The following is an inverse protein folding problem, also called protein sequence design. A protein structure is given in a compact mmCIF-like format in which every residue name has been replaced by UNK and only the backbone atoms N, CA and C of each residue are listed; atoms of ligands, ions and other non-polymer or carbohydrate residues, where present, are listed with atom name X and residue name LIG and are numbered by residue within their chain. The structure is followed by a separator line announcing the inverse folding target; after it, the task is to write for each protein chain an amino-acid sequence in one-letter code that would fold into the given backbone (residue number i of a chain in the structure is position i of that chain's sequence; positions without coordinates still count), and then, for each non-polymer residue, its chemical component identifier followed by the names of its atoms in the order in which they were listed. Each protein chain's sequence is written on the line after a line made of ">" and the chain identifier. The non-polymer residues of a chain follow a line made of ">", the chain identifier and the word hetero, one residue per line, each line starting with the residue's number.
data_IF_216917233767
#
_entry.id   IF_216917233767
#
_cell.length_a   1.000
_cell.length_b   1.000
_cell.length_c   1.000
_cell.angle_alpha   90.00
_cell.angle_beta   90.00
_cell.angle_gamma   90.00
#
_symmetry.space_group_name_H-M   'P 1'
#
loop_
_entity.id
_entity.type
_entity.pdbx_description
1 polymer ?
#
# COMPACT_ATOMS: atom_id res chain seq x y z
N UNK A 1 13.62 15.88 16.44
CA UNK A 1 12.50 15.87 17.37
C UNK A 1 12.08 14.74 18.27
N UNK A 2 12.05 13.70 17.78
CA UNK A 2 12.09 12.54 18.59
C UNK A 2 12.60 12.32 19.62
N UNK A 3 14.24 12.02 19.54
CA UNK A 3 14.97 12.34 20.35
C UNK A 3 14.83 12.96 21.50
N UNK A 4 14.64 14.33 21.45
CA UNK A 4 14.73 15.28 21.95
C UNK A 4 13.38 15.35 22.99
N UNK A 5 12.52 14.78 22.46
CA UNK A 5 11.19 14.79 23.25
C UNK A 5 11.48 13.63 24.45
N UNK A 6 12.38 12.36 23.68
CA UNK A 6 12.44 11.05 24.80
C UNK A 6 13.61 11.76 25.40
N UNK A 7 14.39 12.17 25.45
CA UNK A 7 15.71 12.67 26.40
C UNK A 7 14.94 13.04 27.60
N UNK A 8 13.53 13.70 27.51
CA UNK A 8 12.87 14.44 28.46
C UNK A 8 12.66 13.56 29.74
N UNK A 9 12.40 12.08 29.74
CA UNK A 9 11.86 11.21 30.71
C UNK A 9 12.33 9.60 30.53
N UNK A 10 13.34 9.41 29.81
CA UNK A 10 13.98 9.01 29.48
C UNK A 10 15.57 9.02 30.20
N UNK A 11 16.02 7.90 30.84
CA UNK A 11 17.47 7.58 31.06
C UNK A 11 18.69 8.09 29.99
N UNK A 12 19.43 8.72 30.07
CA UNK A 12 20.65 8.93 29.40
C UNK A 12 21.08 7.60 28.85
N UNK A 13 21.26 6.78 29.74
CA UNK A 13 22.58 5.59 29.35
C UNK A 13 21.22 4.93 28.03
N UNK A 14 20.03 4.97 28.03
CA UNK A 14 19.11 4.02 27.18
C UNK A 14 19.45 5.02 25.55
N UNK A 15 19.34 6.20 25.85
CA UNK A 15 19.32 7.59 24.81
C UNK A 15 20.81 7.34 24.22
N UNK A 16 21.70 7.12 24.87
CA UNK A 16 23.25 6.64 24.06
C UNK A 16 23.66 6.06 23.46
N UNK A 17 22.56 4.56 23.88
CA UNK A 17 22.43 3.17 22.81
C UNK A 17 21.56 3.33 21.33
N UNK A 18 20.73 4.19 21.52
CA UNK A 18 20.28 4.66 20.37
C UNK A 18 20.30 5.62 19.59
N UNK A 19 21.88 5.39 18.80
CA UNK A 19 22.39 5.96 17.51
C UNK A 19 21.64 6.20 16.65
N UNK A 20 20.98 5.24 15.72
CA UNK A 20 20.37 4.81 14.79
C UNK A 20 18.84 5.70 14.59
N UNK A 21 18.13 5.81 13.66
CA UNK A 21 16.88 6.22 13.83
C UNK A 21 16.16 4.90 14.04
N UNK A 22 16.35 3.22 13.61
CA UNK A 22 15.42 2.38 14.02
C UNK A 22 16.19 2.00 15.48
N UNK A 23 17.52 2.35 15.99
CA UNK A 23 17.27 2.25 17.52
C UNK A 23 16.74 2.80 17.95
N UNK A 24 15.87 4.09 17.73
CA UNK A 24 15.06 5.43 18.63
C UNK A 24 13.63 4.78 18.51
N UNK A 25 13.13 4.23 17.55
CA UNK A 25 12.11 3.60 17.11
C UNK A 25 11.23 2.82 17.93
N UNK A 26 12.40 1.85 18.37
CA UNK A 26 12.82 0.36 18.96
C UNK A 26 12.89 0.37 20.16
N UNK A 27 13.57 1.50 20.98
CA UNK A 27 13.33 2.25 22.39
C UNK A 27 12.30 1.38 22.93
N UNK A 28 11.63 0.92 23.87
CA UNK A 28 10.41 0.92 24.80
C UNK A 28 10.11 1.79 25.70
N UNK A 29 9.32 2.90 25.59
CA UNK A 29 9.20 3.84 26.10
C UNK A 29 7.88 3.68 27.29
N UNK A 30 7.16 2.40 26.91
CA UNK A 30 6.48 2.11 28.20
C UNK A 30 7.26 1.30 29.51
N UNK A 31 8.39 0.74 29.37
CA UNK A 31 9.43 0.67 30.57
C UNK A 31 9.62 1.44 31.60
N UNK A 32 9.30 0.94 32.95
CA UNK A 32 9.12 2.24 33.74
C UNK A 32 10.47 2.24 34.29
N UNK A 33 11.36 1.01 34.15
CA UNK A 33 12.95 1.00 33.93
C UNK A 33 13.31 2.27 33.82
N UNK A 34 13.11 2.70 32.21
CA UNK A 34 13.90 3.33 31.57
C UNK A 34 13.56 4.45 31.85
N UNK A 35 12.75 5.14 32.58
CA UNK A 35 12.44 6.50 32.97
C UNK A 35 13.54 7.16 34.19
N UNK A 36 14.07 8.34 33.72
CA UNK A 36 14.35 9.29 34.47
C UNK A 36 13.04 9.24 35.89
N UNK A 37 13.93 10.11 37.25
CA UNK A 37 13.08 10.03 38.59
C UNK A 37 11.88 11.19 38.22
N UNK A 38 10.59 11.18 38.43
CA UNK A 38 9.88 12.00 38.67
C UNK A 38 10.44 13.51 38.82
N UNK A 39 11.28 13.71 39.59
CA UNK A 39 11.81 15.04 40.05
C UNK A 39 12.80 15.65 39.25
N UNK A 40 13.18 15.22 38.38
CA UNK A 40 14.19 14.91 37.44
C UNK A 40 13.51 15.21 35.72
N UNK A 41 12.19 14.82 36.17
CA UNK A 41 11.36 15.25 33.98
C UNK A 41 11.39 16.77 34.22
N UNK A 42 12.14 16.64 32.66
CA UNK A 42 12.24 17.92 32.22
C UNK A 42 10.78 18.94 31.56
N UNK A 43 9.95 19.59 32.13
CA UNK A 43 9.22 20.93 31.82
C UNK A 43 9.15 21.56 31.40
N UNK A 44 10.48 22.34 31.01
CA UNK A 44 10.86 23.19 30.70
C UNK A 44 11.43 24.32 31.73
N UNK A 45 12.13 25.33 31.00
CA UNK A 45 12.52 26.66 31.88
C UNK A 45 11.36 27.07 32.80
N UNK A 46 10.53 27.79 31.85
CA UNK A 46 9.15 28.34 32.38
C UNK A 46 7.94 27.71 33.42
N UNK A 47 8.15 26.67 33.17
CA UNK A 47 7.04 25.75 33.68
C UNK A 47 7.56 25.27 35.15
N UNK A 48 9.28 25.58 35.16
CA UNK A 48 9.72 25.23 36.57
C UNK A 48 10.03 26.34 37.46
N UNK A 49 10.16 27.69 36.82
CA UNK A 49 10.24 28.39 37.52
C UNK A 49 8.71 28.95 37.93
N UNK A 50 7.20 28.89 37.60
CA UNK A 50 6.33 28.33 37.83
C UNK A 50 6.03 27.87 39.00
N UNK A 51 6.35 27.11 39.01
CA UNK A 51 6.09 25.60 40.27
C UNK A 51 6.86 26.18 41.16
N UNK A 52 8.14 26.79 41.46
CA UNK A 52 9.00 27.19 42.41
C UNK A 52 8.14 28.17 43.52
N UNK A 53 7.77 29.12 42.22
CA UNK A 53 6.59 30.47 43.00
C UNK A 53 5.84 29.90 43.26
N UNK A 54 4.80 29.31 42.84
CA UNK A 54 3.79 28.32 43.77
C UNK A 54 4.05 27.95 44.65
N UNK A 55 5.04 27.30 44.81
CA UNK A 55 5.35 26.41 46.13
C UNK A 55 6.27 27.52 47.34
N UNK A 56 6.80 28.49 46.85
CA UNK A 56 7.18 29.89 47.64
C UNK A 56 5.69 30.19 47.81
N UNK A 57 4.71 30.63 47.93
CA UNK A 57 3.33 30.97 47.71
C UNK A 57 2.98 30.08 48.84
N UNK A 58 2.88 28.47 48.83
CA UNK A 58 2.49 27.73 49.51
C UNK A 58 1.14 27.48 48.86
N UNK A 59 0.70 27.83 47.87
CA UNK A 59 -0.35 27.62 47.14
C UNK A 59 -0.48 25.90 46.55
N UNK A 60 0.48 25.66 46.63
CA UNK A 60 0.76 24.13 45.88
C UNK A 60 1.73 22.95 46.71
N UNK A 61 0.81 21.99 47.54
CA UNK A 61 1.87 21.15 48.10
C UNK A 61 3.32 20.81 47.42
N UNK A 62 4.11 19.90 48.26
CA UNK A 62 5.07 19.35 47.53
C UNK A 62 4.97 17.99 46.46
N UNK A 63 3.65 17.21 46.93
CA UNK A 63 2.87 15.78 46.64
C UNK A 63 2.28 16.31 45.56
N UNK A 64 1.89 17.37 45.04
CA UNK A 64 0.98 17.54 43.95
C UNK A 64 1.92 18.18 43.13
N UNK A 65 2.86 19.01 43.49
CA UNK A 65 4.37 18.85 42.32
C UNK A 65 4.90 17.64 41.57
N UNK A 66 4.82 16.94 42.47
CA UNK A 66 5.36 15.54 41.98
C UNK A 66 4.17 14.52 41.31
N UNK A 67 2.38 14.72 41.83
CA UNK A 67 1.83 14.39 40.73
C UNK A 67 1.69 14.99 39.53
N UNK A 68 1.44 15.91 39.08
CA UNK A 68 1.62 16.90 38.57
C UNK A 68 3.14 16.66 37.15
N UNK A 69 3.96 16.31 37.66
CA UNK A 69 5.27 16.16 36.83
C UNK A 69 5.46 14.52 36.42
N UNK A 70 4.49 13.62 37.04
CA UNK A 70 4.09 12.25 36.88
C UNK A 70 3.13 12.39 35.37
N UNK A 71 2.19 13.22 35.68
CA UNK A 71 1.32 13.60 35.02
C UNK A 71 1.67 14.33 33.57
N UNK A 72 2.53 14.97 33.77
CA UNK A 72 3.16 15.28 32.88
C UNK A 72 4.47 14.15 31.72
N UNK A 73 5.01 13.58 32.82
CA UNK A 73 5.68 12.52 32.04
C UNK A 73 4.70 11.50 30.96
N UNK A 74 3.63 10.71 32.00
CA UNK A 74 2.59 9.98 31.26
C UNK A 74 1.90 10.74 29.79
N UNK A 75 1.83 12.08 29.81
CA UNK A 75 1.84 12.79 28.81
C UNK A 75 2.67 12.47 27.36
N UNK A 76 3.97 12.98 28.15
CA UNK A 76 5.15 12.81 26.97
C UNK A 76 5.23 11.46 26.79
N UNK A 77 5.07 10.27 27.13
CA UNK A 77 4.96 9.26 26.93
C UNK A 77 3.96 8.82 26.30
N UNK A 78 2.72 8.90 26.39
CA UNK A 78 1.69 8.95 25.19
C UNK A 78 2.01 9.38 23.93
N UNK A 79 2.47 10.94 24.05
CA UNK A 79 2.77 11.77 22.99
C UNK A 79 3.59 11.24 22.15
N UNK A 80 4.71 10.38 22.49
CA UNK A 80 6.09 9.16 21.85
C UNK A 80 5.33 8.17 21.31
N UNK A 81 4.77 7.80 22.14
CA UNK A 81 3.61 6.32 22.16
C UNK A 81 3.17 6.68 20.58
N UNK A 82 1.86 7.76 20.43
CA UNK A 82 1.10 7.96 19.14
C UNK A 82 2.21 8.00 18.20
N UNK A 83 3.17 9.35 18.51
CA UNK A 83 4.48 9.39 17.42
C UNK A 83 5.16 8.40 16.85
N UNK A 84 5.54 7.64 17.71
CA UNK A 84 6.15 6.26 17.17
C UNK A 84 5.22 5.93 16.13
N UNK A 85 3.83 5.72 16.92
CA UNK A 85 2.94 4.77 16.16
C UNK A 85 2.36 5.25 14.86
N UNK A 86 2.20 6.12 14.64
CA UNK A 86 1.87 7.07 13.39
C UNK A 86 3.03 7.14 12.52
N UNK A 87 4.78 7.01 13.08
CA UNK A 87 5.76 7.80 12.19
C UNK A 87 5.80 6.83 11.21
N UNK A 88 5.94 7.62 9.48
CA UNK A 88 6.24 7.28 8.14
C UNK A 88 7.50 5.97 8.36
N UNK A 89 8.07 6.66 9.32
CA UNK A 89 9.33 5.48 9.46
C UNK A 89 9.26 4.62 10.04
N UNK A 90 7.75 3.91 10.26
CA UNK A 90 7.90 2.57 10.34
C UNK A 90 7.79 1.85 9.24
N UNK A 91 7.70 2.11 8.01
CA UNK A 91 7.73 1.66 6.79
C UNK A 91 8.84 1.10 6.32
N UNK A 92 9.16 0.46 5.76
CA UNK A 92 10.58 0.05 5.27
C UNK A 92 10.57 0.83 4.07
N UNK A 93 9.45 1.10 3.25
CA UNK A 93 10.03 1.84 2.16
C UNK A 93 10.64 3.35 2.54
N UNK A 94 9.96 4.07 3.15
CA UNK A 94 10.17 5.16 4.13
C UNK A 94 11.86 5.73 4.60
N UNK A 95 11.91 4.32 5.19
CA UNK A 95 13.00 4.17 5.51
C UNK A 95 14.67 4.17 4.28
N UNK A 96 14.05 3.62 3.79
CA UNK A 96 15.09 3.63 2.23
C UNK A 96 15.14 4.43 1.37
N UNK A 97 14.11 5.42 1.36
CA UNK A 97 13.89 6.93 0.80
C UNK A 97 14.73 7.90 0.56
N UNK A 98 15.63 7.45 1.74
CA UNK A 98 16.87 8.72 1.81
C UNK A 98 18.15 8.58 0.63
N UNK A 99 18.09 7.34 -0.48
CA UNK A 99 18.51 7.61 -1.65
C UNK A 99 17.97 8.77 -2.62
N UNK A 100 16.83 9.24 -2.16
CA UNK A 100 16.83 10.59 -3.57
C UNK A 100 16.65 11.96 -2.31
N UNK A 101 17.20 11.96 -1.04
CA UNK A 101 17.60 13.03 -0.23
C UNK A 101 18.64 13.72 -0.91
N UNK A 102 18.74 14.82 -1.72
CA UNK A 102 19.86 15.29 -2.53
C UNK A 102 20.93 15.91 -1.53
N UNK A 103 20.93 16.00 -0.25
CA UNK A 103 21.54 16.26 0.53
C UNK A 103 22.79 14.85 0.26
N UNK A 104 22.30 14.15 0.98
CA UNK A 104 23.15 12.56 1.04
C UNK A 104 23.32 12.06 -0.38
N UNK A 105 22.65 12.60 -1.75
CA UNK A 105 23.02 12.71 -2.77
C UNK A 105 24.57 13.06 -2.93
N UNK A 106 24.71 14.15 -2.59
CA UNK A 106 26.03 15.14 -2.31
C UNK A 106 27.38 14.72 -1.25
N UNK A 107 27.13 14.24 -0.11
CA UNK A 107 27.98 13.72 0.74
C UNK A 107 28.09 12.23 1.22
N UNK A 108 26.93 11.56 0.65
CA UNK A 108 27.11 10.29 1.42
C UNK A 108 27.66 9.16 0.46
N UNK A 109 28.45 8.54 1.25
CA UNK A 109 29.22 7.33 -0.29
C UNK A 109 28.06 6.52 -1.18
N UNK A 110 28.56 6.49 -2.25
CA UNK A 110 27.82 6.07 -3.07
C UNK A 110 26.94 4.49 -3.00
N UNK A 111 27.84 3.46 -2.10
CA UNK A 111 27.66 2.17 -1.90
C UNK A 111 26.46 2.46 -1.07
N UNK A 112 26.11 3.04 -0.40
CA UNK A 112 25.20 3.30 1.00
C UNK A 112 23.84 3.36 0.51
N UNK A 113 23.80 4.76 -0.57
CA UNK A 113 22.99 5.07 -1.38
C UNK A 113 22.28 3.87 -2.26
N UNK A 114 22.95 2.76 -2.82
CA UNK A 114 22.94 1.94 -3.71
C UNK A 114 22.16 0.75 -3.08
N UNK A 115 23.00 0.66 -1.63
CA UNK A 115 21.99 -0.44 -0.57
C UNK A 115 20.67 -0.12 -0.15
N UNK A 116 20.64 1.12 0.06
CA UNK A 116 18.98 2.07 0.23
C UNK A 116 17.83 1.70 -1.14
N UNK A 117 18.70 2.12 -2.09
CA UNK A 117 17.86 1.59 -3.30
C UNK A 117 17.85 0.42 -3.86
N UNK A 118 18.60 -0.63 -3.41
CA UNK A 118 18.37 -2.36 -3.73
C UNK A 118 17.46 -2.67 -2.60
N UNK A 119 17.21 -1.98 -1.56
CA UNK A 119 15.81 -2.45 -0.78
C UNK A 119 14.44 -1.81 -1.12
N UNK A 120 14.84 -0.68 -1.61
CA UNK A 120 13.53 0.26 -1.93
C UNK A 120 12.65 -0.80 -3.56
N UNK A 121 13.89 -1.19 -4.22
CA UNK A 121 13.45 -2.13 -5.41
C UNK A 121 13.07 -3.33 -5.17
N UNK A 122 13.68 -4.44 -4.10
CA UNK A 122 12.98 -5.72 -3.54
C UNK A 122 11.47 -5.31 -3.61
N UNK A 123 11.29 -4.09 -2.31
CA UNK A 123 9.94 -3.86 -2.11
C UNK A 123 9.08 -3.23 -3.24
N UNK A 124 9.64 -3.11 -4.18
CA UNK A 124 8.31 -2.62 -5.70
C UNK A 124 8.91 -3.81 -6.36
N UNK A 125 9.71 -4.93 -6.83
CA UNK A 125 9.31 -5.67 -7.55
C UNK A 125 8.08 -6.95 -6.51
N UNK A 126 8.47 -7.10 -5.44
CA UNK A 126 7.36 -7.96 -4.39
C UNK A 126 5.87 -7.62 -4.58
N UNK A 127 5.55 -6.11 -4.69
CA UNK A 127 4.84 -5.20 -4.93
C UNK A 127 3.91 -5.37 -6.34
N UNK A 128 4.81 -5.84 -7.64
CA UNK A 128 4.08 -6.15 -8.62
C UNK A 128 4.56 -4.67 -9.56
N UNK A 129 5.07 -3.62 -9.21
CA UNK A 129 4.98 -2.36 -9.74
C UNK A 129 6.61 -2.20 -10.57
N UNK A 130 7.37 -2.62 -10.29
CA UNK A 130 8.64 -3.05 -10.90
C UNK A 130 9.13 -4.04 -11.12
N UNK A 131 9.54 -4.77 -12.69
CA UNK A 131 9.92 -5.93 -13.02
C UNK A 131 11.57 -6.30 -12.65
N UNK A 132 12.03 -7.40 -12.07
CA UNK A 132 13.25 -7.72 -11.98
C UNK A 132 14.03 -7.24 -12.84
N UNK A 133 13.77 -8.19 -14.04
CA UNK A 133 14.59 -7.72 -15.20
C UNK A 133 15.07 -5.77 -15.62
N UNK A 134 14.24 -5.28 -14.76
CA UNK A 134 14.84 -3.69 -14.88
C UNK A 134 15.78 -3.19 -13.94
N UNK A 135 15.56 -4.13 -12.72
CA UNK A 135 16.28 -3.77 -11.80
C UNK A 135 17.67 -3.26 -11.96
N UNK A 136 18.84 -4.19 -11.94
CA UNK A 136 19.93 -3.85 -12.52
C UNK A 136 20.36 -2.78 -13.39
N UNK A 137 19.43 -2.76 -14.18
CA UNK A 137 19.46 -1.15 -15.46
C UNK A 137 19.41 -0.09 -14.40
N UNK A 138 18.04 -0.14 -13.95
CA UNK A 138 18.04 1.19 -12.38
C UNK A 138 18.82 1.22 -11.75
N UNK A 139 19.84 0.01 -11.16
CA UNK A 139 20.95 0.54 -10.59
C UNK A 139 22.01 1.20 -11.10
N UNK A 140 22.91 0.38 -12.25
CA UNK A 140 23.24 1.81 -13.13
C UNK A 140 23.21 2.84 -13.20
N UNK A 141 21.96 3.21 -13.93
CA UNK A 141 21.32 4.44 -14.12
C UNK A 141 21.88 5.65 -12.82
N UNK A 142 21.48 4.72 -11.82
CA UNK A 142 21.73 5.70 -10.60
C UNK A 142 22.76 5.71 -10.06
N UNK A 143 23.93 4.68 -10.26
CA UNK A 143 25.38 4.96 -10.35
C UNK A 143 25.89 5.97 -11.06
N UNK A 144 25.53 6.21 -12.17
CA UNK A 144 25.64 7.21 -13.57
C UNK A 144 25.65 8.99 -13.13
N UNK A 145 24.05 8.69 -12.49
CA UNK A 145 23.57 10.03 -11.70
C UNK A 145 24.57 10.29 -10.66
N UNK A 146 24.96 9.38 -10.07
CA UNK A 146 25.57 10.33 -8.94
C UNK A 146 26.82 10.53 -9.08
N UNK A 147 27.57 10.06 -10.45
CA UNK A 147 28.87 9.97 -10.15
C UNK A 147 29.11 11.70 -11.40
N UNK A 148 28.29 11.77 -12.09
CA UNK A 148 28.09 12.68 -13.43
C UNK A 148 27.33 13.43 -13.07
N UNK A 149 25.72 13.40 -12.97
CA UNK A 149 25.18 14.32 -12.96
C UNK A 149 24.71 15.23 -11.38
N UNK A 150 24.93 14.24 -10.53
CA UNK A 150 24.88 15.06 -8.87
C UNK A 150 26.35 16.04 -8.99
N UNK A 151 27.40 15.61 -9.44
CA UNK A 151 29.11 15.65 -9.27
C UNK A 151 29.06 17.31 -9.97
N UNK A 152 28.14 17.35 -11.21
CA UNK A 152 27.73 18.53 -12.40
C UNK A 152 26.91 19.41 -12.04
N UNK A 153 26.02 19.20 -10.83
CA UNK A 153 25.68 20.36 -10.37
C UNK A 153 25.74 20.00 -8.87
N UNK A 154 26.39 19.72 -8.36
CA UNK A 154 27.05 19.50 -6.89
C UNK A 154 26.56 20.70 -5.71
N UNK A 155 26.55 21.80 -6.05
CA UNK A 155 26.00 22.93 -4.97
C UNK A 155 24.29 22.94 -4.71
N UNK A 156 23.83 22.84 -6.27
CA UNK A 156 22.94 22.33 -6.13
C UNK A 156 22.64 21.49 -5.16
N UNK A 157 22.80 20.41 -4.94
CA UNK A 157 22.61 19.32 -4.00
C UNK A 157 22.61 19.46 -2.56
N UNK A 158 24.36 19.78 -2.47
CA UNK A 158 24.98 19.93 -1.31
C UNK A 158 23.60 21.17 -0.36
N UNK A 159 23.92 22.10 -1.15
CA UNK A 159 23.21 23.56 -0.44
C UNK A 159 21.70 23.48 -0.48
N UNK A 160 21.05 21.96 -0.28
CA UNK A 160 19.50 22.27 -0.93
C UNK A 160 18.73 22.27 0.52
N UNK A 161 18.22 23.38 0.62
CA UNK A 161 17.44 23.16 1.79
C UNK A 161 15.85 23.00 1.42
N UNK A 162 15.44 21.91 2.26
CA UNK A 162 14.20 21.18 2.46
C UNK A 162 13.05 22.54 2.88
N UNK A 163 13.60 23.70 3.28
CA UNK A 163 12.19 24.55 3.36
C UNK A 163 11.81 25.48 1.91
N UNK A 164 12.74 25.33 1.48
CA UNK A 164 13.03 26.72 0.27
C UNK A 164 12.65 25.90 -1.37
N UNK A 165 13.33 24.55 -1.00
CA UNK A 165 13.64 24.17 -2.37
C UNK A 165 12.34 22.83 -2.46
N UNK A 166 12.59 22.67 -3.82
CA UNK A 166 11.58 21.48 -4.12
C UNK A 166 12.27 19.92 -4.58
N UNK A 167 12.47 18.91 -4.08
CA UNK A 167 12.95 17.87 -4.42
C UNK A 167 12.38 17.06 -5.97
N UNK A 168 10.88 17.64 -5.76
CA UNK A 168 10.94 16.86 -7.60
C UNK A 168 11.28 17.88 -8.40
N UNK A 169 11.66 19.53 -8.13
CA UNK A 169 11.73 20.13 -9.01
C UNK A 169 13.17 19.73 -9.53
N UNK A 170 14.04 19.38 -8.50
CA UNK A 170 15.28 19.29 -8.61
C UNK A 170 15.62 18.28 -9.54
N UNK A 171 14.71 16.74 -9.10
CA UNK A 171 15.07 15.57 -9.75
C UNK A 171 14.31 15.76 -11.16
N UNK A 172 13.48 16.49 -11.53
CA UNK A 172 13.22 16.63 -12.51
C UNK A 172 14.11 16.92 -13.77
N UNK A 173 14.71 18.35 -13.16
CA UNK A 173 15.30 18.85 -13.93
C UNK A 173 16.48 18.00 -14.13
N UNK A 174 17.23 17.03 -13.47
CA UNK A 174 18.06 16.75 -13.64
C UNK A 174 18.30 15.13 -14.38
N UNK A 175 17.11 14.33 -14.09
CA UNK A 175 16.35 13.15 -14.50
C UNK A 175 16.25 13.18 -15.93
N UNK A 176 14.65 14.23 -15.94
CA UNK A 176 13.71 13.94 -17.50
C UNK A 176 14.32 14.02 -18.57
N UNK A 177 15.53 15.35 -18.13
CA UNK A 177 16.20 15.61 -19.68
C UNK A 177 17.15 14.02 -20.07
N UNK A 178 17.51 13.03 -19.91
CA UNK A 178 18.55 12.89 -19.86
C UNK A 178 17.72 11.44 -20.63
N UNK A 179 17.89 10.95 -21.49
CA UNK A 179 17.50 9.05 -21.90
C UNK A 179 17.98 8.13 -21.42
N UNK A 180 19.01 8.49 -20.50
CA UNK A 180 19.94 7.50 -19.92
C UNK A 180 19.41 7.11 -19.08
N UNK A 181 18.74 8.03 -18.75
CA UNK A 181 17.99 7.60 -16.82
C UNK A 181 16.73 7.75 -16.50
N UNK A 182 15.93 7.12 -17.79
CA UNK A 182 14.39 7.20 -17.85
C UNK A 182 13.68 6.06 -17.31
N UNK A 183 14.51 4.68 -16.74
CA UNK A 183 13.95 4.33 -16.23
C UNK A 183 14.11 4.48 -14.61
N UNK A 184 15.27 4.79 -13.79
CA UNK A 184 15.53 5.59 -12.96
C UNK A 184 14.12 6.36 -12.91
N UNK A 185 13.99 7.23 -13.43
CA UNK A 185 12.89 8.31 -13.58
C UNK A 185 11.54 7.83 -13.50
N UNK A 186 11.00 7.21 -14.11
CA UNK A 186 9.85 6.57 -13.94
C UNK A 186 9.49 5.76 -12.31
N UNK A 187 10.62 4.94 -12.12
CA UNK A 187 10.64 4.33 -10.37
C UNK A 187 10.42 5.98 -9.87
N UNK A 188 11.47 6.90 -9.77
CA UNK A 188 11.64 8.00 -8.52
C UNK A 188 10.15 8.62 -8.64
N UNK A 189 9.59 9.07 -10.01
CA UNK A 189 8.31 9.61 -9.89
C UNK A 189 7.08 8.82 -9.40
N UNK A 190 7.02 7.31 -9.68
CA UNK A 190 6.36 6.49 -8.31
C UNK A 190 6.43 6.97 -7.17
N UNK A 191 7.71 6.88 -6.29
CA UNK A 191 7.82 7.31 -5.01
C UNK A 191 7.76 8.69 -4.67
N UNK A 192 8.12 9.93 -5.75
CA UNK A 192 7.38 11.30 -5.30
C UNK A 192 6.10 11.24 -5.34
N UNK A 193 4.97 10.17 -5.86
CA UNK A 193 3.77 10.30 -6.00
C UNK A 193 3.19 9.46 -4.59
N UNK A 194 3.93 8.48 -3.95
CA UNK A 194 3.55 7.89 -2.98
C UNK A 194 3.02 9.26 -1.69
N UNK A 195 1.46 9.20 -1.47
CA UNK A 195 0.84 9.62 -0.36
C UNK A 195 1.68 9.81 1.14
N UNK A 196 2.59 10.63 1.68
CA UNK A 196 3.06 10.32 2.80
C UNK A 196 1.65 10.21 3.89
N UNK A 197 1.91 9.30 4.65
CA UNK A 197 0.90 9.22 5.80
C UNK A 197 0.63 10.45 6.73
N UNK A 198 1.51 11.17 6.50
CA UNK A 198 1.78 12.55 7.51
C UNK A 198 0.62 13.48 6.54
N UNK A 199 -0.22 13.28 5.84
CA UNK A 199 -1.28 14.26 5.29
C UNK A 199 -2.45 13.84 6.44
N UNK A 200 -2.57 12.72 6.79
CA UNK A 200 -3.69 12.34 7.98
C UNK A 200 -3.64 12.99 9.16
N UNK A 201 -2.12 12.84 10.05
CA UNK A 201 -2.34 13.98 11.04
C UNK A 201 -1.98 15.18 11.23
N UNK A 202 -1.22 15.56 9.41
CA UNK A 202 -1.18 17.36 9.35
C UNK A 202 -2.76 18.03 9.49
N UNK A 203 -3.44 16.89 8.92
CA UNK A 203 -5.10 16.85 8.30
C UNK A 203 -5.73 17.03 9.52
N UNK A 204 -5.75 16.78 10.61
CA UNK A 204 -5.73 16.63 11.86
C UNK A 204 -6.09 18.08 12.54
N UNK A 205 -4.91 19.24 12.60
CA UNK A 205 -3.95 20.37 12.92
C UNK A 205 -4.34 21.49 11.52
N UNK A 206 -4.98 20.92 10.40
CA UNK A 206 -4.91 22.14 9.50
C UNK A 206 -6.66 22.40 9.89
N UNK A 207 -6.89 23.94 10.34
CA UNK A 207 -7.99 25.00 10.27
C UNK A 207 -9.07 24.98 8.61
N UNK A 208 -8.31 24.28 7.72
CA UNK A 208 -8.78 23.75 6.43
C UNK A 208 -9.88 22.93 6.48
N UNK A 209 -10.48 22.95 7.52
CA UNK A 209 -11.94 22.08 7.48
C UNK A 209 -12.57 22.07 6.51
N UNK A 210 -11.90 21.46 4.97
CA UNK A 210 -12.63 21.48 4.35
C UNK A 210 -11.88 19.93 3.71
N UNK A 211 -12.13 18.86 4.10
CA UNK A 211 -12.74 17.71 3.94
C UNK A 211 -12.41 17.21 2.12
N UNK A 212 -11.41 16.96 1.93
CA UNK A 212 -11.24 16.04 1.01
C UNK A 212 -12.17 14.82 1.34
N UNK A 213 -13.63 15.02 0.31
CA UNK A 213 -14.73 14.25 0.25
C UNK A 213 -13.77 12.59 0.35
N UNK A 214 -14.03 11.82 0.60
CA UNK A 214 -12.96 10.53 1.00
C UNK A 214 -13.31 9.38 -0.29
N UNK A 215 -14.06 10.23 -1.53
CA UNK A 215 -14.71 9.41 -2.72
C UNK A 215 -14.25 10.25 -3.86
N UNK A 216 -13.25 11.13 -4.08
CA UNK A 216 -13.11 11.46 -5.27
C UNK A 216 -11.64 10.10 -5.92
N UNK A 217 -12.79 9.98 -7.21
CA UNK A 217 -11.76 9.58 -8.24
C UNK A 217 -11.13 10.11 -8.85
N UNK A 218 -10.00 8.98 -9.79
CA UNK A 218 -8.83 9.32 -10.24
C UNK A 218 -8.96 10.74 -10.99
N UNK A 219 -10.38 10.97 -11.93
CA UNK A 219 -10.26 11.66 -12.81
C UNK A 219 -10.44 13.11 -12.02
N UNK A 220 -10.92 13.12 -10.77
CA UNK A 220 -10.85 14.49 -10.25
C UNK A 220 -9.74 14.87 -9.57
N UNK A 221 -8.94 13.64 -9.00
CA UNK A 221 -7.47 13.90 -8.86
C UNK A 221 -6.69 14.82 -9.77
N UNK A 222 -6.68 14.08 -11.22
CA UNK A 222 -6.13 14.72 -12.27
C UNK A 222 -6.77 16.08 -13.02
N UNK A 223 -8.28 16.27 -12.80
CA UNK A 223 -8.36 17.36 -13.11
C UNK A 223 -7.92 18.46 -12.10
N UNK A 224 -8.06 18.14 -10.70
CA UNK A 224 -7.67 19.71 -9.70
C UNK A 224 -6.63 19.55 -10.05
N UNK A 225 -4.86 18.62 -10.65
CA UNK A 225 -3.87 18.81 -10.27
C UNK A 225 -3.45 19.55 -11.93
N UNK A 226 -4.37 19.36 -13.14
CA UNK A 226 -4.46 20.02 -14.36
C UNK A 226 -4.84 21.53 -13.72
N UNK A 227 -5.78 21.75 -12.96
CA UNK A 227 -6.27 23.41 -12.97
C UNK A 227 -5.06 24.08 -11.98
N UNK A 228 -4.30 23.76 -11.15
CA UNK A 228 -3.45 24.26 -10.42
C UNK A 228 -1.87 24.10 -10.93
N UNK A 229 -1.44 23.30 -11.62
CA UNK A 229 -0.52 23.68 -12.62
C UNK A 229 -0.58 24.84 -13.63
N UNK A 230 -1.74 24.50 -14.17
CA UNK A 230 -2.37 25.70 -14.99
C UNK A 230 -1.90 27.21 -14.18
N UNK A 231 -2.62 27.36 -12.69
CA UNK A 231 -2.91 28.63 -12.36
C UNK A 231 -0.98 28.59 -11.98
N UNK A 232 -0.13 27.69 -11.71
CA UNK A 232 0.85 27.86 -11.52
C UNK A 232 1.95 28.80 -12.53
N UNK A 233 1.42 28.38 -13.79
CA UNK A 233 2.18 28.87 -15.12
C UNK A 233 1.65 30.13 -15.41
N UNK A 234 0.49 30.44 -14.96
CA UNK A 234 -0.25 31.65 -15.26
C UNK A 234 0.39 32.65 -14.07
N UNK A 235 0.80 32.35 -13.05
CA UNK A 235 1.14 33.43 -12.74
C UNK A 235 0.36 33.80 -11.34
N UNK A 236 -1.35 32.93 -11.30
CA UNK A 236 -2.08 33.64 -10.28
C UNK A 236 -3.54 33.23 -11.25
N UNK A 237 -4.27 33.16 -9.90
CA UNK A 237 -6.23 33.56 -10.63
C UNK A 237 -6.30 34.48 -11.06
N UNK A 238 -6.14 35.72 -11.10
CA UNK A 238 -6.04 37.12 -11.86
C UNK A 238 -5.66 37.10 -13.39
N UNK A 239 -4.52 36.53 -13.74
CA UNK A 239 -3.97 36.27 -15.03
C UNK A 239 -4.43 35.44 -15.33
N UNK A 240 -5.71 34.36 -15.08
CA UNK A 240 -6.16 33.44 -16.42
C UNK A 240 -7.08 34.11 -17.19
N UNK A 241 -7.15 34.71 -18.58
CA UNK A 241 -8.02 34.74 -19.17
C UNK A 241 -8.63 33.94 -19.84
N UNK A 242 -10.09 34.53 -19.51
CA UNK A 242 -11.64 33.51 -19.61
C UNK A 242 -11.52 33.80 -21.35
N UNK A 243 -11.11 32.76 -21.64
CA UNK A 243 -11.47 32.64 -23.59
C UNK A 243 -12.91 32.19 -23.99
N UNK A 244 -13.12 32.24 -25.16
CA UNK A 244 -14.78 31.95 -25.43
C UNK A 244 -14.69 30.08 -25.45
N UNK A 245 -13.65 29.64 -25.70
CA UNK A 245 -12.97 28.40 -25.23
C UNK A 245 -14.13 27.70 -23.73
N UNK A 246 -13.20 28.44 -22.83
CA UNK A 246 -13.78 28.08 -21.43
C UNK A 246 -14.65 28.72 -21.55
N UNK A 247 -15.78 29.30 -21.60
CA UNK A 247 -17.47 29.77 -21.74
C UNK A 247 -17.65 28.47 -22.38
N UNK A 248 -17.55 27.89 -23.66
CA UNK A 248 -18.55 27.27 -24.35
C UNK A 248 -17.94 25.81 -23.66
N UNK A 249 -16.78 25.56 -23.02
CA UNK A 249 -16.51 24.45 -22.22
C UNK A 249 -17.52 24.63 -20.86
N UNK A 250 -17.56 25.53 -19.98
CA UNK A 250 -18.76 25.34 -18.88
C UNK A 250 -20.03 25.40 -19.25
N UNK A 251 -20.52 26.06 -20.62
CA UNK A 251 -21.83 25.64 -20.89
C UNK A 251 -22.31 24.06 -21.44
N UNK A 252 -21.22 23.55 -21.87
CA UNK A 252 -21.69 21.86 -21.66
C UNK A 252 -21.28 21.08 -20.90
N UNK A 253 -20.94 21.50 -20.18
CA UNK A 253 -20.32 20.84 -19.02
C UNK A 253 -21.21 19.95 -18.16
N UNK A 254 -22.72 20.23 -17.84
CA UNK A 254 -23.94 19.75 -17.21
C UNK A 254 -24.11 18.86 -18.24
N UNK A 255 -24.65 19.07 -20.02
CA UNK A 255 -24.73 17.95 -20.58
C UNK A 255 -23.35 16.71 -20.41
N UNK A 256 -22.02 17.02 -20.50
CA UNK A 256 -20.82 16.50 -20.39
C UNK A 256 -20.86 15.32 -19.49
N UNK A 257 -21.73 15.97 -17.38
CA UNK A 257 -22.34 14.95 -16.81
C UNK A 257 -23.05 14.27 -16.64
N UNK A 258 -24.24 14.75 -17.41
CA UNK A 258 -25.28 14.16 -17.75
C UNK A 258 -24.98 12.60 -19.01
N UNK A 259 -23.86 12.78 -19.79
CA UNK A 259 -23.66 11.46 -20.64
C UNK A 259 -22.76 10.72 -20.02
N UNK A 260 -21.79 10.89 -19.09
CA UNK A 260 -20.77 10.10 -18.08
C UNK A 260 -21.52 9.64 -17.06
N UNK A 261 -22.56 9.94 -16.51
CA UNK A 261 -23.70 9.37 -15.69
C UNK A 261 -24.49 8.25 -16.46
N UNK A 262 -24.92 8.66 -17.43
CA UNK A 262 -25.82 7.24 -18.59
C UNK A 262 -24.75 6.66 -18.87
N UNK A 263 -23.49 6.64 -19.58
CA UNK A 263 -22.17 5.84 -19.52
C UNK A 263 -22.00 4.48 -18.30
N UNK A 264 -21.88 5.62 -16.96
CA UNK A 264 -21.59 4.26 -15.94
C UNK A 264 -22.81 3.71 -15.73
N UNK A 265 -23.68 3.80 -15.75
CA UNK A 265 -25.19 2.91 -15.61
C UNK A 265 -25.28 2.28 -17.16
N UNK A 266 -24.64 2.03 -17.99
CA UNK A 266 -24.75 1.45 -19.23
C UNK A 266 -23.40 0.60 -18.97
N UNK A 267 -22.01 1.11 -18.51
CA UNK A 267 -21.11 -0.29 -17.55
C UNK A 267 -21.56 -0.75 -17.43
N UNK A 268 -22.13 -0.50 -15.63
CA UNK A 268 -22.68 -0.96 -14.93
C UNK A 268 -24.08 -2.30 -15.07
N UNK A 269 -24.54 -2.09 -16.03
CA UNK A 269 -25.80 -2.95 -16.88
C UNK A 269 -25.24 -4.31 -17.44
N UNK A 270 -23.87 -3.71 -18.12
CA UNK A 270 -23.37 -4.43 -19.09
C UNK A 270 -22.54 -5.79 -18.03
N UNK A 271 -21.82 -4.84 -17.13
CA UNK A 271 -20.86 -5.52 -16.12
C UNK A 271 -21.93 -6.81 -15.30
N UNK A 272 -22.69 -6.12 -14.97
CA UNK A 272 -23.80 -7.32 -14.19
C UNK A 272 -24.47 -8.62 -14.96
N UNK A 273 -24.37 -8.34 -16.65
CA UNK A 273 -25.20 -9.33 -17.52
C UNK A 273 -23.54 -9.99 -17.62
N UNK A 274 -22.66 -9.41 -18.23
CA UNK A 274 -21.50 -10.37 -18.13
C UNK A 274 -21.05 -11.00 -16.81
N UNK A 275 -21.18 -10.32 -15.67
CA UNK A 275 -20.76 -11.61 -14.48
C UNK A 275 -21.92 -12.57 -14.62
N UNK A 276 -23.24 -12.34 -14.82
CA UNK A 276 -24.49 -12.94 -14.89
C UNK A 276 -24.03 -14.46 -15.74
N UNK A 277 -23.90 -13.82 -17.03
CA UNK A 277 -22.74 -15.00 -17.66
C UNK A 277 -21.60 -15.89 -17.68
N UNK A 278 -21.19 -15.10 -16.90
CA UNK A 278 -19.55 -15.30 -16.55
C UNK A 278 -19.83 -16.34 -15.56
N UNK A 279 -20.71 -16.54 -14.64
CA UNK A 279 -21.16 -17.55 -13.19
C UNK A 279 -22.04 -18.46 -14.15
N UNK A 280 -22.55 -18.37 -15.00
CA UNK A 280 -23.58 -19.57 -15.65
C UNK A 280 -22.94 -20.56 -16.75
N UNK A 281 -21.58 -19.73 -16.89
CA UNK A 281 -20.85 -20.69 -18.10
C UNK A 281 -19.87 -21.17 -17.39
N UNK A 282 -18.59 -20.85 -16.11
CA UNK A 282 -18.56 -21.43 -15.14
C UNK A 282 -19.50 -22.73 -14.27
N UNK A 283 -20.80 -22.60 -13.85
CA UNK A 283 -21.96 -23.51 -13.43
C UNK A 283 -21.74 -25.03 -14.78
N UNK A 284 -21.74 -24.61 -16.02
CA UNK A 284 -21.53 -25.24 -16.92
C UNK A 284 -20.19 -26.39 -17.07
N UNK A 285 -19.64 -25.19 -17.18
CA UNK A 285 -18.26 -26.02 -16.92
C UNK A 285 -17.66 -27.16 -16.24
N UNK A 286 -18.36 -26.67 -14.60
CA UNK A 286 -18.19 -27.46 -13.45
C UNK A 286 -19.07 -28.82 -14.23
N UNK A 287 -20.28 -28.62 -14.43
CA UNK A 287 -21.18 -29.53 -14.70
C UNK A 287 -20.48 -30.57 -15.77
N UNK A 288 -19.63 -30.55 -17.08
CA UNK A 288 -19.48 -30.80 -17.63
C UNK A 288 -17.82 -31.55 -17.02
N UNK A 289 -17.23 -31.24 -16.50
CA UNK A 289 -16.26 -32.03 -15.70
C UNK A 289 -16.93 -32.88 -14.42
N UNK A 290 -17.58 -32.73 -13.64
CA UNK A 290 -18.49 -33.79 -13.29
C UNK A 290 -18.71 -35.06 -14.37
N UNK A 291 -19.45 -34.55 -15.05
CA UNK A 291 -19.88 -35.60 -16.25
C UNK A 291 -18.46 -36.61 -16.60
N UNK A 292 -17.60 -36.21 -17.05
CA UNK A 292 -16.58 -36.72 -17.49
C UNK A 292 -15.69 -37.45 -16.32
N UNK A 293 -15.67 -37.03 -14.90
CA UNK A 293 -15.01 -38.16 -14.04
C UNK A 293 -15.95 -38.98 -14.15
N UNK A 294 -17.73 -38.95 -13.64
CA UNK A 294 -18.48 -40.43 -13.79
C UNK A 294 -18.52 -41.21 -14.74
N UNK A 295 -18.07 -40.41 -16.02
CA UNK A 295 -17.75 -41.75 -17.33
C UNK A 295 -16.64 -42.20 -17.05
N UNK A 296 -15.31 -41.69 -16.53
CA UNK A 296 -14.23 -42.18 -16.26
C UNK A 296 -14.37 -43.16 -14.90
N UNK A 297 -15.01 -43.01 -14.25
CA UNK A 297 -15.11 -44.26 -13.20
C UNK A 297 -16.25 -44.91 -13.60
N UNK A 298 -17.30 -44.83 -14.26
CA UNK A 298 -18.21 -45.88 -14.57
C UNK A 298 -17.59 -46.88 -15.50
N UNK A 299 -16.48 -46.44 -16.44
CA UNK A 299 -15.54 -47.12 -16.91
C UNK A 299 -14.80 -48.14 -16.09
N UNK A 300 -14.09 -47.35 -15.60
CA UNK A 300 -13.15 -47.85 -14.47
C UNK A 300 -13.74 -49.75 -13.60
N UNK A 301 -14.93 -49.09 -13.18
CA UNK A 301 -16.06 -50.27 -12.62
C UNK A 301 -16.32 -51.21 -13.15
N UNK A 302 -17.03 -51.05 -14.77
CA UNK A 302 -17.09 -52.15 -15.56
C UNK A 302 -15.39 -52.73 -16.02
N UNK A 303 -14.71 -52.47 -16.52
CA UNK A 303 -13.37 -53.01 -16.54
C UNK A 303 -12.97 -53.67 -15.31
N UNK A 304 -13.27 -53.00 -14.01
CA UNK A 304 -12.69 -53.75 -13.00
C UNK A 304 -13.74 -55.32 -12.79
N UNK A 305 -15.04 -54.63 -13.06
CA UNK A 305 -15.98 -56.00 -12.99
C UNK A 305 -15.93 -56.84 -14.04
N UNK A 306 -15.53 -56.55 -14.96
CA UNK A 306 -15.28 -57.96 -16.16
C UNK A 306 -13.40 -58.53 -15.68
N UNK A 307 -12.59 -58.01 -15.37
CA UNK A 307 -11.43 -58.29 -14.90
C UNK A 307 -11.82 -59.63 -13.86
N UNK A 308 -12.54 -59.34 -12.88
CA UNK A 308 -13.03 -59.87 -11.43
C UNK A 308 -13.74 -61.23 -12.10
N UNK A 309 -14.62 -60.63 -13.22
CA UNK A 309 -15.51 -62.33 -13.71
C UNK A 309 -14.68 -62.91 -14.63
N UNK A 310 -13.67 -62.44 -15.14
CA UNK A 310 -12.89 -63.66 -15.98
C UNK A 310 -11.57 -64.23 -14.88
N UNK A 311 -11.17 -63.84 -13.76
CA UNK A 311 -10.62 -64.00 -12.93
C UNK A 311 -11.37 -65.27 -12.01
N UNK A 312 -12.76 -64.88 -11.99
CA UNK A 312 -13.99 -66.06 -11.48
C UNK A 312 -13.78 -67.05 -12.39
N UNK A 313 -14.22 -67.20 -13.13
CA UNK A 313 -14.36 -68.36 -14.30
C UNK A 313 -13.05 -69.00 -14.70
N UNK A 314 -12.01 -68.89 -14.46
CA UNK A 314 -10.47 -68.99 -14.53
C UNK A 314 -10.17 -69.63 -13.34
N UNK A 315 -10.50 -69.16 -11.89
CA UNK A 315 -9.97 -69.84 -10.67
C UNK A 315 -11.28 -70.57 -10.07
N UNK A 316 -12.59 -70.77 -10.96
CA UNK A 316 -13.81 -70.73 -9.88
C UNK A 316 -14.17 -70.86 -8.54
N UNK A 317 -13.33 -69.51 -7.67
CA UNK A 317 -13.89 -68.53 -6.92
C UNK A 317 -14.91 -67.94 -6.43
N UNK A 318 -16.28 -68.46 -6.73
CA UNK A 318 -17.42 -67.62 -6.17
C UNK A 318 -17.22 -65.95 -5.50
N UNK A 319 -16.31 -66.09 -4.66
CA UNK A 319 -16.10 -64.70 -4.03
C UNK A 319 -15.86 -63.40 -4.90
N UNK A 320 -15.12 -64.00 -5.82
CA UNK A 320 -14.44 -62.65 -7.14
C UNK A 320 -15.97 -62.22 -7.70
N UNK A 321 -17.15 -63.21 -7.87
CA UNK A 321 -18.21 -63.12 -8.78
C UNK A 321 -18.74 -61.97 -7.61
N UNK A 322 -19.10 -61.97 -6.28
CA UNK A 322 -19.52 -60.98 -5.48
C UNK A 322 -18.99 -59.96 -5.66
N UNK A 323 -17.75 -59.95 -5.40
CA UNK A 323 -17.17 -58.62 -6.09
C UNK A 323 -17.51 -57.96 -7.43
N UNK A 324 -17.64 -58.87 -8.19
CA UNK A 324 -17.83 -58.15 -9.43
C UNK A 324 -19.09 -57.86 -9.98
N UNK A 325 -20.32 -58.33 -8.92
CA UNK A 325 -21.59 -58.04 -8.82
C UNK A 325 -21.81 -56.57 -8.25
N UNK A 326 -21.17 -56.00 -7.00
CA UNK A 326 -20.80 -55.13 -6.13
C UNK A 326 -20.54 -53.79 -7.10
N UNK A 327 -19.41 -54.43 -8.16
CA UNK A 327 -18.86 -52.82 -8.93
C UNK A 327 -19.67 -52.80 -10.23
N UNK A 328 -20.29 -54.29 -10.49
CA UNK A 328 -21.60 -53.51 -11.58
C UNK A 328 -22.77 -53.10 -10.87
N UNK A 329 -22.87 -53.00 -9.44
CA UNK A 329 -23.99 -52.44 -8.58
C UNK A 329 -23.59 -50.91 -8.80
N UNK A 330 -22.36 -50.72 -8.17
CA UNK A 330 -21.81 -49.53 -8.15
C UNK A 330 -21.78 -48.30 -9.66
N UNK A 331 -21.53 -49.04 -10.28
CA UNK A 331 -21.54 -48.71 -12.19
C UNK A 331 -22.98 -48.00 -12.17
N UNK A 332 -24.28 -48.83 -12.07
CA UNK A 332 -25.58 -48.99 -12.01
C UNK A 332 -26.24 -47.46 -11.57
N UNK A 333 -25.57 -47.74 -10.10
CA UNK A 333 -25.91 -46.35 -9.05
C UNK A 333 -25.17 -44.92 -10.19
N UNK A 334 -24.39 -44.85 -10.40
CA UNK A 334 -22.90 -43.59 -11.07
C UNK A 334 -23.83 -43.08 -12.43
N UNK A 335 -24.80 -44.61 -12.78
CA UNK A 335 -25.58 -43.93 -14.39
C UNK A 335 -26.40 -43.54 -13.83
N UNK A 336 -27.12 -43.50 -12.94
CA UNK A 336 -28.66 -42.72 -12.41
C UNK A 336 -28.19 -41.74 -12.07
N UNK A 337 -26.63 -41.07 -11.30
CA UNK A 337 -26.62 -39.79 -11.14
C UNK A 337 -25.95 -39.12 -12.87
N UNK A 338 -24.98 -39.69 -13.42
CA UNK A 338 -25.30 -39.34 -14.71
C UNK A 338 -26.54 -38.68 -15.56
N UNK A 339 -27.86 -39.35 -15.19
CA UNK A 339 -28.67 -39.21 -16.71
C UNK A 339 -29.62 -38.02 -15.74
N UNK A 340 -29.20 -37.79 -14.46
CA UNK A 340 -29.66 -36.45 -13.75
C UNK A 340 -28.79 -35.46 -13.87
N UNK A 341 -27.28 -35.57 -13.74
CA UNK A 341 -26.24 -34.17 -14.37
C UNK A 341 -26.44 -34.55 -15.72
N UNK A 342 -26.81 -35.20 -16.66
CA UNK A 342 -27.46 -35.01 -18.41
C UNK A 342 -28.77 -34.06 -18.60
N UNK A 343 -29.57 -34.09 -17.47
CA UNK A 343 -30.68 -33.15 -17.54
C UNK A 343 -30.41 -31.78 -16.93
N UNK A 344 -29.96 -31.78 -16.33
CA UNK A 344 -29.39 -30.42 -15.34
C UNK A 344 -28.17 -29.55 -16.51
N UNK A 345 -27.66 -30.10 -17.27
CA UNK A 345 -26.42 -29.76 -18.26
C UNK A 345 -27.66 -29.22 -18.89
N UNK A 346 -28.55 -30.25 -19.89
CA UNK A 346 -29.30 -29.51 -21.08
C UNK A 346 -29.98 -28.73 -20.54
N UNK A 347 -30.78 -28.59 -19.20
CA UNK A 347 -31.33 -27.15 -18.75
C UNK A 347 -30.72 -25.94 -18.68
N UNK A 348 -29.40 -26.07 -18.52
CA UNK A 348 -28.71 -24.61 -18.41
C UNK A 348 -28.02 -24.27 -19.55
N UNK A 349 -28.02 -25.04 -20.04
CA UNK A 349 -27.26 -24.93 -21.96
C UNK A 349 -28.49 -24.41 -22.43
N UNK A 350 -29.60 -24.85 -22.44
CA UNK A 350 -31.09 -23.95 -23.24
C UNK A 350 -30.94 -22.32 -22.53
N UNK A 351 -30.68 -22.41 -20.85
CA UNK A 351 -31.21 -21.02 -20.38
C UNK A 351 -30.06 -20.36 -20.98
N UNK A 352 -28.69 -20.77 -21.10
CA UNK A 352 -27.79 -19.78 -21.94
C UNK A 352 -27.81 -19.19 -22.80
N UNK A 353 -28.56 -20.18 -23.68
CA UNK A 353 -28.65 -19.94 -25.26
C UNK A 353 -30.19 -19.08 -25.39
N UNK A 354 -31.01 -19.05 -24.42
CA UNK A 354 -32.00 -17.53 -24.47
C UNK A 354 -31.93 -16.35 -23.96
N UNK A 355 -30.42 -16.61 -23.44
CA UNK A 355 -29.57 -14.98 -23.16
C UNK A 355 -29.19 -14.32 -24.04
#
# INVERSE_FOLDING_TARGET
>A
MLKNLMCRFIKPEVMQEAKSVKKLLDVDIKLPTNYIDCSSVDLGYVTNRILKELRAKQKVGASTIMDFRRSCRDGLVAMVDKLQQKSPLKYILVKNMGFLDPVNMANEETDQLKGMLRRTLAYLVDQGRINEQDCDEIIQQYAHFLDDVVQKNHSAFADFNSLSDRVDTLLYTCMSKEKELQKLWKMCRQLLLLSHGQGTVERGFSVNRKIEVENLVEDTYRAQRMIVDHLRIVGGIENVAVDKELLLSVSCARQRYIASLEEKKKKEETQAKNQKRKALFEEIEELQSKKKRLESDMKALVESADKYALKAESTGQVTLIAKSNSLRHGAKEKKVELEKLEKQLSEKQLHFKSK
#
